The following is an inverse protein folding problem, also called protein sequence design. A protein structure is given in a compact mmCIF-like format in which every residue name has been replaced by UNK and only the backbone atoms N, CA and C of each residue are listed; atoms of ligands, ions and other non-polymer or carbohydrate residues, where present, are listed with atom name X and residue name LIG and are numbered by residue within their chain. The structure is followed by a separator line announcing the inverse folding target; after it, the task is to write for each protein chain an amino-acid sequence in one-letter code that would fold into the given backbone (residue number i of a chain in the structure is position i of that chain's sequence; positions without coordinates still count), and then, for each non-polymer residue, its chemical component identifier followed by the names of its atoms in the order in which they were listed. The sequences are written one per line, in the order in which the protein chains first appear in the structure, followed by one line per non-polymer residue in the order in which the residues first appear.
data_IF_588767434093
#
_entry.id   IF_588767434093
#
_cell.length_a   1.000
_cell.length_b   1.000
_cell.length_c   1.000
_cell.angle_alpha   90.00
_cell.angle_beta   90.00
_cell.angle_gamma   90.00
#
_symmetry.space_group_name_H-M   'P 1'
#
loop_
_entity.id
_entity.type
_entity.pdbx_description
1 polymer ?
#
# COMPACT_ATOMS: atom_id res chain seq x y z
N UNK A 1 -1.79 -11.08 -28.14
CA UNK A 1 -2.03 -11.88 -26.56
C UNK A 1 -3.67 -12.01 -26.59
N UNK A 2 -3.98 -13.13 -27.25
CA UNK A 2 -5.41 -13.20 -27.74
C UNK A 2 -5.91 -12.76 -26.09
N UNK A 3 -7.50 -12.69 -25.89
CA UNK A 3 -8.63 -12.42 -24.99
C UNK A 3 -8.34 -13.36 -24.06
N UNK A 4 -8.25 -14.81 -24.21
CA UNK A 4 -8.01 -15.86 -23.43
C UNK A 4 -7.17 -16.15 -22.86
N UNK A 5 -5.71 -15.87 -23.42
CA UNK A 5 -4.80 -15.94 -23.09
C UNK A 5 -4.34 -15.30 -22.01
N UNK A 6 -5.19 -13.71 -22.12
CA UNK A 6 -4.94 -12.60 -20.76
C UNK A 6 -5.82 -13.26 -19.49
N UNK A 7 -6.90 -14.02 -19.77
CA UNK A 7 -8.03 -14.50 -18.89
C UNK A 7 -7.20 -15.44 -18.08
N UNK A 8 -6.78 -16.79 -18.67
CA UNK A 8 -5.96 -17.06 -18.32
C UNK A 8 -4.91 -17.04 -17.49
N UNK A 9 -4.15 -16.05 -17.65
CA UNK A 9 -2.95 -15.59 -17.20
C UNK A 9 -3.50 -15.30 -15.45
N UNK A 10 -4.45 -14.29 -16.16
CA UNK A 10 -5.25 -13.76 -14.41
C UNK A 10 -5.72 -14.50 -13.75
N UNK A 11 -6.42 -15.67 -13.91
CA UNK A 11 -6.57 -16.71 -13.06
C UNK A 11 -5.68 -17.65 -12.61
N UNK A 12 -4.34 -17.98 -13.41
CA UNK A 12 -3.27 -18.33 -13.08
C UNK A 12 -2.31 -17.41 -11.66
N UNK A 13 -2.54 -16.21 -12.43
CA UNK A 13 -2.05 -15.40 -11.13
C UNK A 13 -2.69 -15.53 -9.81
N UNK A 14 -4.40 -15.46 -9.79
CA UNK A 14 -5.36 -15.50 -8.77
C UNK A 14 -4.66 -16.39 -7.56
N UNK A 15 -4.82 -17.52 -8.51
CA UNK A 15 -4.92 -18.74 -8.22
C UNK A 15 -3.19 -18.70 -7.28
N UNK A 16 -2.40 -18.72 -7.42
CA UNK A 16 -0.82 -18.40 -7.04
C UNK A 16 -1.52 -17.41 -5.97
N UNK A 17 -1.86 -16.17 -5.53
CA UNK A 17 -1.89 -14.67 -5.06
C UNK A 17 -3.02 -15.77 -3.42
N UNK A 18 -3.84 -17.15 -3.59
CA UNK A 18 -4.32 -17.66 -2.61
C UNK A 18 -3.48 -18.51 -2.04
N UNK A 19 -2.44 -19.00 -2.51
CA UNK A 19 -1.88 -19.94 -2.08
C UNK A 19 -0.91 -18.76 -0.31
N UNK A 20 -0.82 -17.75 -0.91
CA UNK A 20 0.61 -16.82 -0.45
C UNK A 20 -0.54 -15.80 0.75
N UNK A 21 -0.07 -15.96 2.02
CA UNK A 21 -0.81 -15.16 3.00
C UNK A 21 -0.41 -13.85 2.61
N UNK A 22 0.60 -13.53 1.60
CA UNK A 22 1.16 -12.30 1.44
C UNK A 22 0.22 -11.38 0.07
N UNK A 23 -0.68 -12.44 -0.48
CA UNK A 23 -1.77 -11.79 -1.93
C UNK A 23 -2.17 -11.00 -1.49
N UNK A 24 -3.29 -11.32 -0.21
CA UNK A 24 -4.03 -10.61 0.55
C UNK A 24 -3.59 -9.07 1.08
N UNK A 25 -1.76 -9.27 1.09
CA UNK A 25 -1.41 -8.14 2.10
C UNK A 25 -1.12 -7.42 0.49
N UNK A 26 -0.96 -8.12 -1.00
CA UNK A 26 -0.77 -7.68 -2.31
C UNK A 26 -1.57 -6.46 -2.66
N UNK A 27 -3.10 -7.21 -2.08
CA UNK A 27 -4.47 -6.13 -2.34
C UNK A 27 -4.34 -5.05 -1.62
N UNK A 28 -3.82 -5.46 -0.26
CA UNK A 28 -3.45 -3.99 0.50
C UNK A 28 -2.68 -3.55 -0.33
N UNK A 29 -1.41 -3.53 -0.52
CA UNK A 29 0.12 -2.96 -1.42
C UNK A 29 -0.62 -2.04 -2.44
N UNK A 30 -1.38 -2.40 -2.68
CA UNK A 30 -2.12 -1.99 -4.18
C UNK A 30 -3.06 -0.89 -3.78
N UNK A 31 -4.02 -0.96 -2.80
CA UNK A 31 -4.53 0.02 -2.68
C UNK A 31 -3.85 1.15 -1.16
N UNK A 32 -2.93 0.84 -0.35
CA UNK A 32 -2.13 1.76 0.47
C UNK A 32 -0.80 2.38 -0.51
N UNK A 33 -0.49 1.71 -1.65
CA UNK A 33 0.56 2.07 -2.35
C UNK A 33 -0.32 3.34 -3.13
N UNK A 34 -1.80 3.31 -3.84
CA UNK A 34 -2.21 4.29 -4.14
C UNK A 34 -2.73 5.31 -3.29
N UNK A 35 -3.42 4.79 -2.19
CA UNK A 35 -4.22 5.83 -1.42
C UNK A 35 -2.77 6.34 -0.59
N UNK A 36 -2.41 5.85 0.09
CA UNK A 36 -1.16 6.34 0.80
C UNK A 36 0.43 6.76 0.26
N UNK A 37 0.18 6.78 -1.23
CA UNK A 37 1.64 7.08 -1.99
C UNK A 37 2.41 6.27 -1.86
N UNK A 38 2.92 5.73 -0.48
CA UNK A 38 4.22 5.00 -0.78
C UNK A 38 3.74 4.00 0.61
N UNK A 39 4.64 3.01 0.69
CA UNK A 39 4.88 2.12 2.02
C UNK A 39 6.09 1.71 2.21
N UNK A 40 6.07 1.30 3.22
CA UNK A 40 7.24 0.86 3.74
C UNK A 40 7.83 0.79 5.11
N UNK A 41 8.83 0.54 5.74
CA UNK A 41 9.54 0.74 6.91
C UNK A 41 8.66 2.67 7.18
N UNK A 42 8.93 2.51 8.95
CA UNK A 42 8.73 4.06 9.19
C UNK A 42 9.64 5.03 8.47
N UNK A 43 11.25 4.68 8.17
CA UNK A 43 12.56 5.40 8.42
C UNK A 43 11.90 5.95 6.46
N UNK A 44 11.61 4.55 5.64
CA UNK A 44 11.72 4.99 4.55
C UNK A 44 10.78 5.51 3.72
N UNK A 45 9.27 5.68 4.97
CA UNK A 45 8.23 6.81 4.58
C UNK A 45 8.74 8.25 5.15
N UNK A 46 9.51 8.37 5.87
CA UNK A 46 10.08 9.47 5.91
C UNK A 46 10.77 10.21 5.28
N UNK A 47 12.00 9.35 4.90
CA UNK A 47 12.64 9.97 3.99
C UNK A 47 11.42 10.31 2.86
N UNK A 48 10.77 9.60 2.36
CA UNK A 48 10.09 10.17 0.84
C UNK A 48 9.27 11.25 1.29
N UNK A 49 9.09 11.40 2.65
CA UNK A 49 8.05 12.73 2.69
C UNK A 49 9.00 13.69 2.75
N UNK A 50 10.63 13.65 3.72
CA UNK A 50 11.41 14.78 3.59
C UNK A 50 11.30 15.34 1.77
N UNK A 51 11.83 14.09 0.64
CA UNK A 51 11.86 14.27 -0.45
C UNK A 51 11.03 15.51 -1.23
N UNK A 52 9.68 15.10 -0.87
CA UNK A 52 8.37 15.42 -1.46
C UNK A 52 7.59 16.93 0.06
N UNK A 53 8.91 17.08 0.50
CA UNK A 53 7.69 17.72 1.58
C UNK A 53 6.55 19.43 0.91
N UNK A 54 7.39 19.80 0.09
CA UNK A 54 6.36 20.68 -0.62
C UNK A 54 4.64 20.25 -0.70
N UNK A 55 4.76 19.00 -1.12
CA UNK A 55 3.47 18.11 -1.70
C UNK A 55 2.71 17.56 -0.07
N UNK A 56 3.01 18.50 1.15
CA UNK A 56 2.56 18.14 2.34
C UNK A 56 2.54 18.98 3.00
N UNK A 57 1.20 19.45 3.74
CA UNK A 57 0.52 20.27 4.43
C UNK A 57 1.84 21.31 5.32
N UNK A 58 2.05 22.55 5.81
CA UNK A 58 2.80 22.92 6.89
C UNK A 58 2.60 22.51 8.43
N UNK A 59 1.75 22.26 8.55
CA UNK A 59 1.41 21.65 10.00
C UNK A 59 1.88 19.92 9.96
N UNK A 60 2.40 19.17 9.07
CA UNK A 60 2.89 18.28 9.00
C UNK A 60 4.32 18.36 9.31
N UNK A 61 4.93 17.64 10.51
CA UNK A 61 5.92 17.17 11.12
C UNK A 61 6.87 15.98 10.62
N UNK A 62 6.17 13.99 10.13
CA UNK A 62 6.42 13.57 9.44
C UNK A 62 5.46 12.93 8.48
N UNK A 63 6.33 11.66 7.66
CA UNK A 63 5.65 11.15 6.91
C UNK A 63 4.44 10.44 6.98
N UNK A 64 5.30 9.12 7.95
CA UNK A 64 4.76 7.79 8.30
C UNK A 64 3.14 7.60 9.18
N UNK A 65 2.73 7.31 8.44
CA UNK A 65 1.35 6.86 9.32
C UNK A 65 0.77 5.58 9.57
N UNK A 66 0.45 5.21 10.58
CA UNK A 66 -0.36 3.79 10.40
C UNK A 66 -1.07 3.18 9.37
N UNK A 67 -1.48 2.15 8.74
CA UNK A 67 -2.46 1.72 7.88
C UNK A 67 -3.37 1.43 9.00
N UNK A 68 -4.82 1.33 8.38
CA UNK A 68 -6.06 1.38 9.15
C UNK A 68 -7.15 0.30 8.40
N UNK A 69 -8.00 0.22 8.54
CA UNK A 69 -8.72 -1.36 8.23
C UNK A 69 -8.48 -2.36 8.10
N UNK A 70 -8.57 -3.03 6.81
CA UNK A 70 -7.62 -4.32 6.54
C UNK A 70 -6.40 -4.45 6.78
N UNK A 71 -5.32 -3.27 6.95
CA UNK A 71 -3.86 -3.11 7.13
C UNK A 71 -3.51 -2.70 8.39
N UNK A 72 -4.53 -2.74 9.31
CA UNK A 72 -4.27 -2.72 10.42
C UNK A 72 -3.22 -3.37 11.33
N UNK A 73 -3.40 -5.10 10.88
CA UNK A 73 -2.43 -6.09 11.51
C UNK A 73 -0.95 -5.73 11.44
N UNK A 74 -0.95 -5.09 10.15
CA UNK A 74 0.10 -4.23 10.20
C UNK A 74 1.53 -3.38 10.64
N UNK A 75 0.66 -3.30 12.30
CA UNK A 75 0.66 -2.23 13.03
C UNK A 75 2.32 -2.46 13.37
N UNK A 76 3.33 -1.11 13.36
CA UNK A 76 4.58 -1.01 14.03
C UNK A 76 5.40 -1.97 12.87
N UNK A 77 4.79 -2.55 11.86
CA UNK A 77 5.86 -2.78 10.76
C UNK A 77 5.82 -2.18 9.21
N UNK A 78 4.95 -1.83 9.13
CA UNK A 78 4.49 -1.12 7.41
C UNK A 78 3.99 0.12 8.13
N UNK A 79 3.85 0.70 7.23
CA UNK A 79 4.14 2.44 7.21
C UNK A 79 3.24 3.49 6.22
N UNK A 80 2.59 4.07 6.04
CA UNK A 80 2.31 5.03 4.53
C UNK A 80 2.26 6.33 4.86
N UNK A 81 2.44 6.55 3.69
CA UNK A 81 3.06 8.24 3.46
C UNK A 81 1.42 8.99 3.64
N UNK A 82 0.43 8.42 3.41
CA UNK A 82 -1.15 9.14 3.66
C UNK A 82 -2.01 8.27 4.59
N UNK A 83 -3.08 9.12 5.53
CA UNK A 83 -3.96 8.47 6.12
C UNK A 83 -4.50 7.65 5.11
N UNK A 84 -5.03 6.25 5.11
CA UNK A 84 -5.91 5.64 4.01
C UNK A 84 -7.44 6.03 4.89
N UNK A 85 -8.49 6.57 3.78
CA UNK A 85 -9.75 6.82 3.97
C UNK A 85 -10.45 5.73 4.00
N UNK A 86 -10.99 5.39 5.32
CA UNK A 86 -11.81 4.19 5.24
C UNK A 86 -13.22 4.72 5.35
N UNK A 87 -14.10 4.17 4.59
CA UNK A 87 -15.51 4.25 4.25
C UNK A 87 -16.24 4.79 3.02
N UNK A 88 -15.24 5.28 1.90
CA UNK A 88 -15.50 5.76 0.81
C UNK A 88 -15.95 4.68 -0.12
#
# INVERSE_FOLDING_TARGET
MSAEQAQQETERLEKKLEEIPYGRMLRYRVRYFTDGVVIGSKEFVNEAFAWARERFSAKRKDGARTMRGSGSGAKGLLWTARDLRVGV
#
